data_IF_295025970329
#
_entry.id   IF_295025970329
#
_cell.length_a   1.000
_cell.length_b   1.000
_cell.length_c   1.000
_cell.angle_alpha   90.00
_cell.angle_beta   90.00
_cell.angle_gamma   90.00
#
_symmetry.space_group_name_H-M   'P 1'
#
loop_
_entity.id
_entity.type
_entity.pdbx_description
1 polymer ?
#
# COMPACT_ATOMS: atom_id res chain seq x y z
N UNK A 1 24.75 12.85 -19.53
CA UNK A 1 22.70 13.86 -19.72
C UNK A 1 22.56 13.99 -21.28
N UNK A 2 21.30 12.82 -21.14
CA UNK A 2 20.67 12.72 -21.94
C UNK A 2 19.52 13.19 -22.19
N UNK A 3 19.04 14.11 -22.95
CA UNK A 3 17.63 15.01 -22.70
C UNK A 3 16.71 13.72 -22.60
N UNK A 4 15.88 14.25 -21.24
CA UNK A 4 14.66 13.53 -21.08
C UNK A 4 13.90 14.01 -22.45
N UNK A 5 13.33 12.93 -23.35
CA UNK A 5 12.18 13.67 -24.35
C UNK A 5 11.55 14.35 -23.88
N UNK A 6 11.12 15.11 -24.03
CA UNK A 6 9.96 16.47 -24.16
C UNK A 6 8.73 15.28 -23.69
N UNK A 7 8.29 15.11 -23.20
CA UNK A 7 6.83 14.17 -23.05
C UNK A 7 5.99 14.95 -23.89
N UNK A 8 5.50 13.64 -24.78
CA UNK A 8 4.52 14.01 -25.87
C UNK A 8 2.83 14.25 -25.74
N UNK A 9 2.15 15.44 -26.27
CA UNK A 9 1.03 15.80 -25.88
C UNK A 9 0.11 14.62 -25.23
N UNK A 10 0.12 13.45 -25.90
CA UNK A 10 -0.19 12.00 -25.86
C UNK A 10 -0.53 11.77 -24.42
N UNK A 11 0.97 11.31 -24.39
CA UNK A 11 1.59 11.18 -22.76
C UNK A 11 1.30 11.99 -21.51
N UNK A 12 0.65 13.45 -21.99
CA UNK A 12 0.47 13.98 -20.98
C UNK A 12 -1.34 14.35 -20.94
N UNK A 13 -1.62 14.06 -21.87
CA UNK A 13 -3.50 13.86 -21.57
C UNK A 13 -3.45 12.55 -20.72
N UNK A 14 -2.71 11.18 -21.34
CA UNK A 14 -2.94 10.19 -20.55
C UNK A 14 -2.61 10.09 -19.34
N UNK A 15 -1.41 11.00 -18.76
CA UNK A 15 -1.14 11.05 -17.46
C UNK A 15 -2.28 11.72 -16.70
N UNK A 16 -2.95 13.04 -17.44
CA UNK A 16 -4.05 13.36 -16.84
C UNK A 16 -5.19 12.73 -15.80
N UNK A 17 -5.69 12.29 -16.87
CA UNK A 17 -6.72 10.35 -17.20
C UNK A 17 -6.14 9.59 -15.97
N UNK A 18 -4.62 9.49 -15.99
CA UNK A 18 -4.38 8.26 -14.65
C UNK A 18 -4.65 9.02 -13.92
N UNK A 19 -4.12 9.94 -13.46
CA UNK A 19 -4.27 10.52 -11.76
C UNK A 19 -6.25 10.81 -11.38
N UNK A 20 -6.70 11.40 -12.37
CA UNK A 20 -8.16 11.27 -11.97
C UNK A 20 -8.85 10.08 -11.03
N UNK A 21 -9.27 10.16 -10.04
CA UNK A 21 -10.00 9.12 -9.68
C UNK A 21 -11.71 9.73 -9.89
N UNK A 22 -12.16 9.25 -11.16
CA UNK A 22 -13.50 9.38 -11.68
C UNK A 22 -14.87 8.55 -10.67
N UNK A 23 -14.51 7.87 -9.00
CA UNK A 23 -15.12 7.76 -8.23
C UNK A 23 -15.40 8.71 -7.61
N UNK A 24 -14.50 9.62 -6.87
CA UNK A 24 -13.79 10.40 -6.09
C UNK A 24 -13.73 11.85 -6.34
N UNK A 25 -14.14 12.09 -8.02
CA UNK A 25 -13.36 13.19 -8.36
C UNK A 25 -12.39 13.90 -8.44
N UNK A 26 -11.35 13.17 -7.45
CA UNK A 26 -9.97 13.34 -7.19
C UNK A 26 -9.06 13.59 -8.01
N UNK A 27 -8.91 14.61 -9.06
CA UNK A 27 -7.69 15.19 -9.73
C UNK A 27 -8.82 15.78 -11.18
N UNK A 28 -9.92 16.10 -10.74
CA UNK A 28 -11.20 16.50 -11.30
C UNK A 28 -10.05 18.00 -12.47
N UNK A 29 -9.61 19.02 -11.43
CA UNK A 29 -8.87 19.98 -11.90
C UNK A 29 -7.56 19.71 -13.01
N UNK A 30 -7.10 18.89 -12.44
CA UNK A 30 -5.89 18.24 -13.08
C UNK A 30 -6.12 17.63 -14.78
N UNK A 31 -6.82 16.85 -14.48
CA UNK A 31 -7.52 16.34 -16.29
C UNK A 31 -8.05 17.72 -17.02
N UNK A 32 -8.95 18.59 -16.57
CA UNK A 32 -9.41 19.55 -17.07
C UNK A 32 -8.14 20.93 -17.54
N UNK A 33 -7.20 20.53 -16.94
CA UNK A 33 -5.56 21.35 -17.35
C UNK A 33 -4.78 20.86 -18.28
N UNK A 34 -5.05 19.36 -18.15
CA UNK A 34 -3.95 18.48 -19.08
C UNK A 34 -5.20 18.23 -20.24
N UNK A 35 -6.18 18.20 -20.23
CA UNK A 35 -7.27 18.18 -21.99
C UNK A 35 -6.82 20.17 -22.40
N UNK A 36 -6.67 20.91 -21.90
CA UNK A 36 -6.45 22.15 -22.16
C UNK A 36 -4.98 22.26 -22.36
N UNK A 37 -4.08 21.74 -22.37
CA UNK A 37 -2.41 21.28 -22.56
C UNK A 37 -2.18 20.75 -23.46
N UNK A 38 -3.15 19.57 -23.88
CA UNK A 38 -3.29 18.87 -25.11
C UNK A 38 -3.59 19.79 -26.42
N UNK A 39 -4.29 20.39 -25.71
CA UNK A 39 -5.12 21.36 -27.48
C UNK A 39 -3.93 22.38 -27.47
N UNK A 40 -3.55 23.03 -26.56
CA UNK A 40 -2.34 23.98 -26.68
C UNK A 40 -1.02 23.28 -27.64
N UNK A 41 -0.99 21.94 -27.35
CA UNK A 41 -0.04 21.15 -28.02
C UNK A 41 0.03 20.84 -29.28
N UNK A 42 -1.47 21.00 -29.49
CA UNK A 42 -1.98 20.51 -31.13
C UNK A 42 -2.72 18.80 -31.00
N UNK A 43 -2.65 18.69 -30.09
CA UNK A 43 -3.81 17.62 -30.06
C UNK A 43 -5.18 17.87 -30.51
N UNK A 44 -6.55 17.28 -30.75
CA UNK A 44 -7.38 17.92 -31.07
C UNK A 44 -8.80 17.09 -31.39
N UNK A 45 -10.10 17.09 -30.59
CA UNK A 45 -11.09 16.28 -31.07
C UNK A 45 -12.34 16.96 -30.14
N UNK A 46 -13.18 16.33 -30.53
CA UNK A 46 -14.30 16.83 -30.47
C UNK A 46 -14.84 16.83 -28.74
N UNK A 47 -14.60 15.95 -28.06
CA UNK A 47 -14.52 15.64 -26.46
C UNK A 47 -13.29 16.30 -26.10
N UNK A 48 -12.13 16.15 -26.26
CA UNK A 48 -11.11 16.89 -25.84
C UNK A 48 -11.49 18.36 -25.77
N UNK A 49 -12.15 19.06 -26.76
CA UNK A 49 -12.29 20.74 -26.37
C UNK A 49 -13.29 20.68 -25.29
N UNK A 50 -14.68 19.82 -25.02
CA UNK A 50 -15.41 19.78 -24.77
C UNK A 50 -15.02 19.58 -22.94
N UNK A 51 -13.97 18.43 -22.45
CA UNK A 51 -13.28 18.36 -21.62
C UNK A 51 -12.29 19.75 -20.88
N UNK A 52 -12.00 20.09 -21.91
CA UNK A 52 -11.24 21.27 -21.72
C UNK A 52 -11.96 22.69 -20.94
N UNK A 53 -13.20 22.73 -21.86
CA UNK A 53 -13.74 23.40 -21.44
C UNK A 53 -14.75 23.64 -20.20
N UNK A 54 -14.83 22.24 -19.79
CA UNK A 54 -15.57 21.71 -18.26
C UNK A 54 -15.28 22.99 -17.19
N UNK A 55 -15.63 22.49 -15.97
CA UNK A 55 -15.24 22.92 -14.94
C UNK A 55 -14.97 22.11 -13.79
N UNK A 56 -14.36 21.94 -12.80
CA UNK A 56 -14.31 21.32 -11.96
C UNK A 56 -15.35 20.53 -11.05
N UNK A 57 -16.66 21.60 -11.20
CA UNK A 57 -17.46 20.88 -10.30
C UNK A 57 -18.98 19.94 -11.32
N UNK A 58 -18.60 20.26 -12.47
CA UNK A 58 -19.37 18.83 -13.15
C UNK A 58 -18.95 17.72 -13.09
N UNK A 59 -20.39 16.99 -13.61
CA UNK A 59 -20.98 16.05 -12.58
C UNK A 59 -19.93 14.82 -13.42
N UNK A 60 -19.63 13.93 -12.08
CA UNK A 60 -18.41 12.92 -12.46
C UNK A 60 -18.50 12.28 -13.90
N UNK A 61 -19.80 11.30 -14.37
CA UNK A 61 -20.75 10.44 -15.32
C UNK A 61 -20.40 11.62 -16.50
N UNK A 62 -20.30 12.50 -16.55
CA UNK A 62 -20.36 13.19 -18.02
C UNK A 62 -18.58 13.77 -18.18
N UNK A 63 -18.14 13.77 -17.11
CA UNK A 63 -16.03 13.98 -17.65
C UNK A 63 -16.11 12.90 -17.95
N UNK A 64 -16.27 11.52 -17.04
CA UNK A 64 -15.69 10.53 -17.57
C UNK A 64 -15.83 10.26 -19.21
N UNK A 65 -17.29 10.15 -19.88
CA UNK A 65 -17.45 10.09 -20.99
C UNK A 65 -17.11 10.51 -22.02
N UNK A 66 -16.73 11.97 -21.65
CA UNK A 66 -16.03 13.30 -22.37
C UNK A 66 -14.34 12.51 -22.30
N UNK A 67 -13.56 12.03 -20.86
CA UNK A 67 -12.43 11.75 -20.94
C UNK A 67 -12.04 10.42 -21.79
N UNK A 68 -13.11 9.28 -21.91
CA UNK A 68 -13.16 8.18 -22.73
C UNK A 68 -13.24 8.73 -24.01
N UNK A 69 -13.92 9.55 -24.65
CA UNK A 69 -14.35 9.85 -25.53
C UNK A 69 -12.78 10.39 -26.16
N UNK A 70 -12.40 11.57 -25.60
CA UNK A 70 -11.35 12.13 -26.03
C UNK A 70 -9.88 11.26 -26.53
N UNK A 71 -10.21 10.32 -25.44
CA UNK A 71 -8.77 9.26 -25.41
C UNK A 71 -9.01 8.54 -26.73
N UNK A 72 -10.35 7.95 -26.99
CA UNK A 72 -10.37 7.16 -27.98
C UNK A 72 -10.33 8.10 -29.47
N UNK A 73 -10.72 9.49 -29.62
CA UNK A 73 -10.89 10.22 -30.70
C UNK A 73 -9.69 10.14 -31.16
N UNK A 74 -8.55 10.24 -30.18
CA UNK A 74 -7.34 10.91 -30.56
C UNK A 74 -6.13 9.67 -30.75
N UNK A 75 -6.80 8.27 -30.66
CA UNK A 75 -6.16 6.94 -30.64
C UNK A 75 -4.94 6.47 -29.43
N UNK A 76 -5.54 7.21 -28.52
CA UNK A 76 -4.80 6.92 -26.96
C UNK A 76 -5.25 6.10 -26.64
N UNK A 77 -4.58 4.81 -26.03
CA UNK A 77 -5.43 3.72 -24.74
C UNK A 77 -5.73 4.27 -23.32
N UNK A 78 -7.01 3.79 -22.73
CA UNK A 78 -7.00 4.21 -21.64
C UNK A 78 -5.98 3.91 -20.36
N UNK A 79 -6.06 4.55 -19.78
CA UNK A 79 -4.71 4.08 -18.83
C UNK A 79 -5.18 2.84 -18.06
N UNK A 80 -5.76 2.20 -17.53
CA UNK A 80 -6.12 0.74 -17.35
C UNK A 80 -6.01 -0.57 -18.28
N UNK A 81 -5.91 0.11 -19.90
CA UNK A 81 -5.40 -0.67 -21.19
C UNK A 81 -4.21 -1.26 -21.25
N UNK A 82 -3.49 -0.55 -20.64
CA UNK A 82 -1.72 -0.22 -20.87
C UNK A 82 -1.36 -0.95 -19.96
N UNK A 83 -0.26 -2.13 -20.62
CA UNK A 83 0.01 -3.12 -19.59
C UNK A 83 0.96 -2.55 -18.38
N UNK A 84 1.07 -2.79 -17.13
CA UNK A 84 2.42 -2.89 -16.55
C UNK A 84 3.72 -2.70 -16.70
N UNK A 85 4.62 -1.56 -16.23
CA UNK A 85 6.14 -1.11 -16.81
C UNK A 85 6.01 -0.52 -18.19
N UNK A 86 4.92 -0.19 -19.09
CA UNK A 86 4.77 0.04 -20.00
C UNK A 86 4.31 2.02 -19.95
N UNK A 87 4.63 2.86 -20.99
CA UNK A 87 3.84 4.27 -21.41
C UNK A 87 3.98 4.36 -22.36
N UNK A 88 3.55 5.29 -22.52
CA UNK A 88 3.11 6.02 -24.18
C UNK A 88 3.95 6.39 -25.24
N UNK A 89 4.01 6.27 -26.14
CA UNK A 89 4.97 6.96 -27.15
C UNK A 89 4.71 7.82 -28.14
N UNK A 90 4.99 8.45 -28.96
CA UNK A 90 4.36 8.96 -29.87
C UNK A 90 3.35 8.64 -30.80
N UNK A 91 2.53 9.14 -30.99
CA UNK A 91 1.13 8.72 -31.73
C UNK A 91 0.64 7.23 -31.07
N UNK A 92 0.48 7.57 -29.73
CA UNK A 92 -0.32 6.61 -29.28
C UNK A 92 0.31 4.72 -28.95
N UNK A 93 1.66 4.26 -29.53
CA UNK A 93 1.95 3.41 -29.45
C UNK A 93 2.60 3.23 -27.81
N UNK A 94 2.52 2.17 -26.81
CA UNK A 94 2.72 1.71 -26.03
C UNK A 94 4.27 1.09 -25.79
N UNK A 95 5.45 1.87 -25.06
CA UNK A 95 6.74 1.96 -25.55
C UNK A 95 7.06 1.07 -23.76
N UNK A 96 8.01 0.15 -23.93
CA UNK A 96 8.75 -0.54 -22.34
C UNK A 96 9.12 1.14 -21.57
N UNK A 97 8.55 1.14 -20.32
CA UNK A 97 9.06 2.40 -19.44
C UNK A 97 10.79 1.85 -19.11
N UNK A 98 11.67 2.84 -19.03
CA UNK A 98 12.85 2.68 -19.02
C UNK A 98 13.03 3.20 -17.01
N UNK A 99 14.36 2.02 -16.69
CA UNK A 99 14.45 2.18 -15.47
C UNK A 99 15.75 3.29 -14.63
N UNK A 100 14.75 4.07 -14.82
CA UNK A 100 15.58 5.78 -15.12
C UNK A 100 15.27 6.07 -13.42
N UNK A 101 13.83 5.83 -12.92
CA UNK A 101 13.18 6.19 -11.33
C UNK A 101 14.51 5.90 -10.06
N UNK A 102 14.83 6.84 -9.19
CA UNK A 102 15.47 6.15 -7.88
C UNK A 102 14.38 6.37 -6.88
N UNK A 103 14.37 5.34 -6.00
CA UNK A 103 13.30 4.83 -4.93
C UNK A 103 14.84 5.45 -3.11
N UNK A 104 13.29 6.23 -2.63
CA UNK A 104 14.24 6.08 -1.24
C UNK A 104 13.11 6.16 0.05
N UNK A 105 13.40 5.53 0.96
CA UNK A 105 12.01 4.65 2.06
C UNK A 105 13.07 6.06 3.31
N UNK A 106 11.75 6.29 4.03
CA UNK A 106 12.15 6.93 5.71
C UNK A 106 11.15 6.50 6.21
N UNK A 107 11.88 6.18 7.59
CA UNK A 107 10.81 5.36 8.90
C UNK A 107 10.67 6.94 9.63
N UNK A 108 9.59 7.60 9.39
CA UNK A 108 9.68 8.58 10.98
C UNK A 108 8.19 9.10 11.82
N UNK A 109 8.86 9.63 12.68
CA UNK A 109 7.63 9.74 13.77
C UNK A 109 6.61 10.61 13.12
N UNK A 110 5.38 10.55 13.10
CA UNK A 110 4.31 10.94 12.66
C UNK A 110 3.69 12.04 13.50
N UNK A 111 3.75 11.63 14.77
CA UNK A 111 3.66 12.80 16.00
C UNK A 111 4.69 12.96 16.87
N UNK A 112 5.39 14.11 17.20
CA UNK A 112 6.06 13.74 18.25
C UNK A 112 5.34 13.43 20.20
N UNK A 113 5.89 12.29 20.84
CA UNK A 113 5.36 11.78 21.94
C UNK A 113 4.51 10.43 21.64
N UNK A 114 4.36 10.51 20.62
CA UNK A 114 3.58 8.85 20.12
C UNK A 114 4.65 8.08 19.38
N UNK A 115 4.40 6.67 19.42
CA UNK A 115 4.85 5.41 19.03
C UNK A 115 4.08 5.61 17.32
N UNK A 116 3.56 6.67 16.86
CA UNK A 116 3.52 6.70 15.61
C UNK A 116 4.55 6.44 14.82
N UNK A 117 4.84 5.66 13.73
CA UNK A 117 5.64 5.89 12.73
C UNK A 117 5.23 5.76 11.38
N UNK A 118 5.72 5.97 10.48
CA UNK A 118 5.33 5.94 8.66
C UNK A 118 6.44 5.99 7.94
N UNK A 119 6.16 5.14 7.02
CA UNK A 119 7.30 4.73 5.87
C UNK A 119 6.83 5.59 4.57
N UNK A 120 7.83 7.20 4.63
CA UNK A 120 7.84 7.96 3.72
C UNK A 120 8.16 7.20 2.42
N UNK A 121 7.85 7.60 1.26
CA UNK A 121 8.30 7.11 0.13
C UNK A 121 8.75 8.35 -0.65
N UNK A 122 9.47 8.15 -1.28
CA UNK A 122 10.35 9.35 -2.20
C UNK A 122 10.61 8.66 -3.47
N UNK A 123 10.03 9.33 -4.42
CA UNK A 123 10.38 8.92 -6.12
C UNK A 123 10.93 10.11 -6.65
N UNK A 124 12.44 10.20 -7.53
CA UNK A 124 13.39 11.00 -7.57
C UNK A 124 13.13 12.03 -6.90
N UNK A 125 13.22 12.30 -5.52
CA UNK A 125 13.38 13.19 -4.67
C UNK A 125 11.70 13.88 -4.43
N UNK A 126 10.80 13.58 -5.39
CA UNK A 126 9.78 13.78 -4.35
C UNK A 126 9.23 12.91 -3.22
N UNK A 127 8.32 13.59 -2.15
CA UNK A 127 7.30 12.42 -1.36
C UNK A 127 6.37 12.24 -2.02
N UNK A 128 5.93 10.67 -2.20
CA UNK A 128 4.79 10.14 -3.07
C UNK A 128 3.82 9.57 -1.98
N UNK A 129 4.18 9.88 -0.95
CA UNK A 129 3.27 9.30 0.56
C UNK A 129 2.04 10.55 1.15
N UNK A 130 2.60 12.00 1.11
CA UNK A 130 1.67 13.17 0.72
C UNK A 130 1.43 13.39 -0.17
N UNK A 131 1.63 13.09 -1.32
CA UNK A 131 0.83 13.42 -2.34
C UNK A 131 -0.16 12.38 -3.18
N UNK A 132 0.10 11.03 -2.22
CA UNK A 132 -1.21 10.33 -2.31
C UNK A 132 -1.89 10.52 -1.15
N UNK A 133 -2.46 9.19 -0.21
CA UNK A 133 -3.32 8.89 0.62
C UNK A 133 -2.76 9.90 1.73
N UNK A 134 -1.72 10.88 1.54
CA UNK A 134 -1.31 11.86 2.70
C UNK A 134 -0.18 11.30 3.79
N UNK A 135 -0.45 9.63 4.20
CA UNK A 135 0.29 9.24 5.02
C UNK A 135 0.68 8.23 5.14
N UNK A 136 2.19 8.00 4.97
CA UNK A 136 2.79 6.50 4.97
C UNK A 136 2.52 5.42 5.80
N UNK A 137 2.45 4.07 5.23
CA UNK A 137 2.11 3.29 6.00
C UNK A 137 2.65 2.89 6.79
N UNK A 138 2.09 2.19 8.38
CA UNK A 138 3.31 2.09 9.44
C UNK A 138 4.06 1.03 9.30
N UNK A 139 5.39 0.86 9.20
CA UNK A 139 6.77 0.04 8.82
C UNK A 139 6.25 -1.28 9.37
N UNK A 140 6.02 -1.81 10.52
CA UNK A 140 5.55 -2.89 10.79
C UNK A 140 4.41 -4.08 9.66
N UNK A 141 3.49 -2.95 8.89
CA UNK A 141 3.13 -3.01 8.52
C UNK A 141 3.01 -3.80 6.62
N UNK A 142 4.21 -2.60 6.63
CA UNK A 142 4.81 -2.94 5.29
C UNK A 142 5.93 -3.79 5.41
N UNK A 143 7.04 -3.71 6.23
CA UNK A 143 8.55 -4.61 7.12
C UNK A 143 8.19 -5.90 7.37
N UNK A 144 6.95 -5.88 7.64
CA UNK A 144 6.98 -7.24 9.04
C UNK A 144 5.63 -7.71 8.88
N UNK A 145 5.87 -8.97 8.97
CA UNK A 145 6.80 -10.37 9.54
C UNK A 145 7.35 -10.57 7.51
N UNK A 146 6.56 -9.91 6.29
CA UNK A 146 7.14 -10.08 5.32
C UNK A 146 7.28 -9.05 4.56
N UNK A 147 8.23 -8.76 4.18
CA UNK A 147 8.60 -7.25 3.39
C UNK A 147 8.05 -7.26 2.20
N UNK A 148 6.59 -6.39 2.18
CA UNK A 148 5.79 -6.48 0.70
C UNK A 148 6.23 -5.85 -0.23
N UNK A 149 7.09 -5.04 0.23
CA UNK A 149 8.22 -4.28 -1.04
C UNK A 149 9.27 -4.92 -1.75
N UNK A 150 9.66 -6.56 -1.23
CA UNK A 150 10.48 -7.11 -2.45
C UNK A 150 9.26 -7.65 -3.62
N UNK A 151 10.04 -7.04 -4.60
CA UNK A 151 9.56 -7.15 -5.95
C UNK A 151 10.05 -9.21 -6.86
N UNK A 152 8.61 -9.16 -7.02
CA UNK A 152 9.25 -10.67 -7.66
C UNK A 152 8.23 -10.72 -8.86
N UNK A 153 8.50 -11.71 -9.86
CA UNK A 153 8.01 -11.66 -11.15
C UNK A 153 6.29 -11.64 -11.45
N UNK A 154 5.77 -12.29 -9.93
CA UNK A 154 4.24 -11.91 -10.18
C UNK A 154 3.76 -10.71 -9.48
N UNK A 155 3.07 -10.14 -9.90
CA UNK A 155 2.16 -8.70 -9.67
C UNK A 155 1.76 -8.78 -8.19
N UNK A 156 2.23 -7.85 -7.30
CA UNK A 156 1.93 -7.81 -5.95
C UNK A 156 1.40 -6.30 -5.08
N UNK A 157 -0.15 -6.25 -5.74
CA UNK A 157 -0.76 -5.44 -4.62
C UNK A 157 -0.32 -4.88 -3.84
N UNK A 158 0.30 -3.44 -3.31
CA UNK A 158 0.89 -3.03 -1.86
C UNK A 158 0.15 -2.26 -1.25
N UNK A 159 -0.17 -1.55 -0.24
CA UNK A 159 -0.17 -0.58 0.33
C UNK A 159 0.72 0.55 0.53
N UNK A 160 0.86 1.84 -0.12
CA UNK A 160 1.84 2.44 0.14
C UNK A 160 1.30 3.88 1.28
N UNK A 161 0.39 4.61 0.61
CA UNK A 161 -0.29 5.38 1.99
C UNK A 161 -1.77 4.93 2.06
N UNK A 162 -1.84 5.84 3.21
CA UNK A 162 -3.04 5.91 3.78
C UNK A 162 -3.50 7.08 4.40
N UNK A 163 -4.80 7.31 4.36
CA UNK A 163 -5.73 8.50 5.54
C UNK A 163 -5.09 8.63 6.40
N UNK A 164 -4.42 10.03 7.00
CA UNK A 164 -4.34 10.43 8.51
C UNK A 164 -5.42 10.42 9.56
N UNK A 165 -6.81 10.64 8.68
CA UNK A 165 -7.96 10.26 9.45
C UNK A 165 -8.19 8.10 9.90
N UNK A 166 -8.94 8.25 10.93
CA UNK A 166 -9.06 7.10 11.29
C UNK A 166 -10.27 6.64 10.95
N UNK A 167 -11.45 7.36 10.56
CA UNK A 167 -12.93 7.31 10.76
C UNK A 167 -13.41 7.77 9.09
N UNK A 168 -12.67 8.28 8.25
CA UNK A 168 -13.78 8.77 7.09
C UNK A 168 -13.41 7.89 5.49
N UNK A 169 -13.62 6.75 5.70
CA UNK A 169 -13.20 5.44 4.82
C UNK A 169 -11.84 5.17 4.08
N UNK A 170 -11.38 4.09 3.92
CA UNK A 170 -9.99 4.04 3.68
C UNK A 170 -9.65 4.57 2.18
N UNK A 171 -8.94 5.37 2.26
CA UNK A 171 -8.24 6.59 1.43
C UNK A 171 -6.93 5.92 1.45
N UNK A 172 -6.51 4.89 0.45
CA UNK A 172 -5.18 3.92 0.42
C UNK A 172 -4.87 4.44 -0.90
N UNK A 173 -3.51 4.66 -0.97
CA UNK A 173 -2.63 4.22 -2.13
C UNK A 173 -2.13 3.44 -2.51
N UNK A 174 -2.43 2.76 -3.43
CA UNK A 174 -2.00 1.42 -3.38
C UNK A 174 -0.73 0.81 -4.90
N UNK A 175 -0.05 0.59 -4.76
CA UNK A 175 0.95 0.07 -5.62
C UNK A 175 0.89 -1.37 -6.43
N UNK A 176 0.84 -1.62 -7.76
CA UNK A 176 1.56 -3.09 -8.18
C UNK A 176 2.76 -2.91 -8.68
N UNK A 177 3.77 -3.95 -7.35
CA UNK A 177 5.18 -4.39 -7.80
C UNK A 177 5.17 -5.42 -8.29
N UNK A 178 5.86 -4.84 -9.77
CA UNK A 178 6.31 -6.59 -10.19
C UNK A 178 7.79 -6.01 -10.58
N UNK A 179 8.59 -7.66 -10.94
CA UNK A 179 9.85 -7.39 -11.37
C UNK A 179 9.69 -7.93 -12.79
N UNK A 180 10.63 -6.96 -13.56
CA UNK A 180 10.89 -7.51 -14.78
C UNK A 180 12.32 -7.64 -15.25
N UNK A 181 12.82 -8.97 -15.24
CA UNK A 181 14.49 -8.96 -14.91
C UNK A 181 15.03 -7.94 -14.15
N UNK A 182 16.10 -6.88 -14.67
CA UNK A 182 16.53 -6.02 -14.61
C UNK A 182 15.92 -5.20 -13.80
N UNK A 183 14.77 -4.85 -13.82
CA UNK A 183 13.67 -3.71 -13.56
C UNK A 183 12.42 -4.17 -12.88
N UNK A 184 12.07 -3.50 -11.83
CA UNK A 184 11.32 -3.03 -10.67
C UNK A 184 10.19 -2.02 -11.18
N UNK A 185 8.97 -2.56 -11.68
CA UNK A 185 7.69 -1.41 -11.97
C UNK A 185 7.27 -1.85 -11.20
N UNK A 186 6.85 0.24 -10.64
CA UNK A 186 5.54 0.84 -9.72
C UNK A 186 4.47 1.38 -10.61
N UNK A 187 3.33 0.74 -10.81
CA UNK A 187 1.99 1.02 -11.46
C UNK A 187 0.99 1.42 -10.21
N UNK A 188 0.23 2.40 -10.49
CA UNK A 188 -0.62 3.20 -9.14
C UNK A 188 -2.19 2.78 -9.67
N UNK A 189 -2.80 1.84 -8.25
CA UNK A 189 -3.89 1.53 -8.48
C UNK A 189 -5.15 2.13 -8.11
N UNK A 190 -4.94 2.77 -7.24
CA UNK A 190 -5.40 3.87 -6.35
C UNK A 190 -4.80 5.14 -6.09
N UNK A 191 -5.75 6.42 -6.15
CA UNK A 191 -5.05 7.33 -5.59
C UNK A 191 -3.48 7.92 -5.73
N UNK A 192 -3.40 7.68 -7.09
CA UNK A 192 -2.30 7.76 -7.89
C UNK A 192 -1.09 9.16 -7.47
N UNK A 193 -0.25 9.11 -7.11
CA UNK A 193 0.40 10.12 -6.53
C UNK A 193 0.74 11.10 -8.06
N UNK A 194 1.30 10.24 -9.24
CA UNK A 194 1.75 10.59 -9.75
C UNK A 194 1.00 10.05 -11.52
N UNK A 195 1.10 10.90 -12.37
CA UNK A 195 0.50 10.12 -13.48
C UNK A 195 0.86 9.32 -14.60
N UNK A 196 2.13 8.82 -14.38
CA UNK A 196 2.86 7.65 -14.77
C UNK A 196 3.07 6.29 -13.78
N UNK A 197 3.12 5.33 -14.09
CA UNK A 197 3.96 4.44 -12.96
C UNK A 197 5.51 4.92 -13.16
N UNK A 198 6.12 4.56 -12.34
CA UNK A 198 7.82 4.42 -12.25
C UNK A 198 8.54 3.08 -12.39
N UNK A 199 9.74 3.05 -12.73
CA UNK A 199 10.56 2.19 -12.95
C UNK A 199 12.27 2.65 -12.36
N UNK A 200 12.66 1.66 -11.41
CA UNK A 200 13.99 1.13 -10.87
C UNK A 200 14.74 0.13 -11.53
N UNK A 201 16.19 0.41 -11.32
CA UNK A 201 17.15 -0.29 -11.48
C UNK A 201 16.91 -1.34 -10.43
N UNK A 202 16.30 -2.71 -10.87
CA UNK A 202 16.36 -3.69 -9.75
C UNK A 202 17.27 -3.72 -8.39
N UNK A 203 18.48 -3.33 -8.78
CA UNK A 203 20.02 -3.76 -7.71
C UNK A 203 19.60 -3.24 -7.00
N UNK A 204 19.27 -1.55 -7.45
CA UNK A 204 19.29 -0.30 -6.61
C UNK A 204 18.10 -0.48 -5.86
N UNK A 205 17.08 -1.04 -6.26
CA UNK A 205 15.65 -1.09 -5.74
C UNK A 205 15.59 -1.73 -4.28
N UNK A 206 16.69 -3.34 -4.85
CA UNK A 206 16.56 -4.14 -3.94
C UNK A 206 17.76 -3.59 -2.70
N UNK A 207 18.48 -3.30 -2.87
CA UNK A 207 19.65 -2.57 -1.73
C UNK A 207 18.85 -1.42 -1.16
N UNK A 208 18.50 -0.73 -1.59
CA UNK A 208 16.97 0.48 -1.03
C UNK A 208 16.53 -0.49 0.39
N UNK A 209 15.16 -1.20 -0.39
CA UNK A 209 14.37 -2.29 0.37
C UNK A 209 15.42 -2.89 1.39
N UNK A 210 16.37 -3.19 1.00
CA UNK A 210 17.16 -4.44 2.64
C UNK A 210 17.18 -3.00 3.08
N UNK A 211 17.99 -2.62 2.93
CA UNK A 211 18.13 -1.40 3.86
C UNK A 211 17.33 -0.39 4.86
N UNK A 212 15.86 -0.28 4.00
CA UNK A 212 15.08 0.36 4.88
C UNK A 212 14.62 -1.04 6.21
N UNK A 213 14.48 -2.18 5.17
CA UNK A 213 14.05 -3.62 6.63
C UNK A 213 14.96 -3.67 7.26
N UNK A 214 15.91 -2.98 7.37
CA UNK A 214 17.39 -3.77 7.96
C UNK A 214 17.20 -2.15 9.29
N UNK A 215 16.73 -1.15 8.96
CA UNK A 215 16.42 -0.11 10.04
C UNK A 215 15.35 -0.54 11.40
N UNK A 216 15.99 -0.68 12.40
CA UNK A 216 15.43 -0.98 13.39
C UNK A 216 15.26 0.41 14.28
N UNK A 217 15.83 1.11 14.32
CA UNK A 217 16.10 2.46 15.22
C UNK A 217 14.75 3.20 15.42
N UNK A 218 13.30 2.86 14.59
CA UNK A 218 12.02 3.67 15.24
C UNK A 218 11.70 2.30 16.05
N UNK A 219 12.10 1.25 16.00
CA UNK A 219 11.10 0.09 16.93
C UNK A 219 11.26 0.82 18.44
N UNK A 220 10.12 0.65 19.10
CA UNK A 220 10.19 0.68 20.55
C UNK A 220 10.49 -0.65 21.16
N UNK A 221 10.41 -1.15 21.89
CA UNK A 221 10.75 -2.48 22.92
C UNK A 221 9.66 -3.54 22.80
N UNK A 222 8.02 -3.33 22.41
CA UNK A 222 7.26 -3.79 22.05
C UNK A 222 7.28 -4.12 20.54
N UNK A 223 7.72 -3.16 19.69
CA UNK A 223 7.64 -3.48 18.23
C UNK A 223 8.80 -4.48 17.84
N UNK A 224 9.95 -3.84 18.37
CA UNK A 224 11.25 -4.91 18.07
C UNK A 224 10.50 -6.47 19.13
N UNK A 225 9.99 -6.82 19.86
CA UNK A 225 9.21 -7.98 20.22
C UNK A 225 8.75 -8.83 19.43
N UNK A 226 7.51 -7.77 19.22
CA UNK A 226 6.33 -8.24 17.50
C UNK A 226 7.65 -8.76 16.59
N UNK A 227 8.59 -7.77 15.94
CA UNK A 227 9.25 -8.12 14.72
C UNK A 227 9.85 -9.59 15.13
N UNK A 228 10.54 -9.77 16.23
CA UNK A 228 11.17 -10.65 16.68
C UNK A 228 10.49 -12.11 17.09
N UNK A 229 9.10 -11.91 17.19
CA UNK A 229 8.01 -12.90 17.54
C UNK A 229 7.51 -13.69 15.96
N UNK A 230 7.56 -12.66 15.11
CA UNK A 230 6.78 -13.42 13.71
C UNK A 230 8.11 -12.94 12.72
N UNK A 231 9.54 -12.81 12.89
CA UNK A 231 10.33 -13.25 12.01
C UNK A 231 10.57 -14.77 12.35
N UNK A 232 10.48 -15.53 10.99
CA UNK A 232 10.88 -16.91 11.42
C UNK A 232 9.64 -17.98 12.10
N UNK A 233 8.68 -17.18 12.30
CA UNK A 233 7.43 -17.90 12.71
C UNK A 233 7.23 -18.66 11.10
N UNK A 234 6.27 -19.73 11.35
CA UNK A 234 5.88 -20.80 10.32
C UNK A 234 4.79 -20.10 9.69
N UNK A 235 4.64 -18.89 9.24
CA UNK A 235 3.27 -18.53 8.59
C UNK A 235 1.98 -19.39 7.53
N UNK A 236 3.07 -20.08 7.09
CA UNK A 236 1.85 -20.57 6.18
C UNK A 236 1.13 -22.38 7.00
N UNK A 237 1.91 -22.55 8.05
CA UNK A 237 0.92 -23.35 8.90
C UNK A 237 0.23 -22.79 9.77
N UNK A 238 0.57 -21.48 10.09
CA UNK A 238 -0.60 -20.89 10.66
C UNK A 238 -2.18 -20.69 10.05
N UNK A 239 -1.91 -20.26 8.49
CA UNK A 239 -2.63 -20.51 7.48
C UNK A 239 -3.00 -21.52 7.02
N UNK A 240 -2.63 -22.41 7.26
CA UNK A 240 -3.18 -24.28 7.26
C UNK A 240 -4.23 -24.26 8.39
N UNK A 241 -4.29 -23.13 9.60
CA UNK A 241 -5.34 -23.35 10.56
C UNK A 241 -6.46 -21.91 10.34
N UNK A 242 -6.52 -21.19 8.85
CA UNK A 242 -7.38 -20.30 8.44
C UNK A 242 -6.69 -19.10 9.20
N UNK A 243 -5.75 -19.23 10.55
CA UNK A 243 -5.32 -17.74 10.72
C UNK A 243 -3.83 -17.17 9.96
N UNK A 244 -4.55 -15.58 9.85
CA UNK A 244 -3.47 -14.55 9.39
C UNK A 244 -3.27 -13.38 10.20
N UNK A 245 -2.19 -13.16 10.20
CA UNK A 245 -1.72 -12.10 11.28
C UNK A 245 -2.27 -11.16 10.49
N UNK A 246 -2.46 -9.99 11.63
CA UNK A 246 -2.83 -8.93 11.86
C UNK A 246 -1.78 -7.71 12.26
N UNK A 247 -1.75 -7.83 13.47
CA UNK A 247 -1.00 -7.03 14.31
C UNK A 247 -0.25 -7.45 15.30
N UNK A 248 0.68 -6.78 16.09
CA UNK A 248 0.83 -7.06 17.46
C UNK A 248 1.31 -5.81 18.29
N UNK A 249 1.41 -5.83 19.84
CA UNK A 249 1.68 -4.62 20.39
C UNK A 249 0.94 -5.06 21.62
N UNK A 250 1.36 -3.97 23.11
CA UNK A 250 0.68 -4.25 24.01
C UNK A 250 -1.18 -4.26 24.28
N UNK A 251 -1.57 -4.92 25.13
CA UNK A 251 -2.75 -5.09 24.92
C UNK A 251 -3.64 -3.65 25.80
N UNK A 252 -4.34 -3.44 24.76
CA UNK A 252 -5.24 -2.01 25.44
C UNK A 252 -5.67 -1.98 27.07
N UNK A 253 -6.03 -3.05 27.80
CA UNK A 253 -6.51 -3.38 28.57
C UNK A 253 -6.00 -3.35 29.58
N UNK A 254 -4.60 -4.27 29.62
CA UNK A 254 -3.24 -4.60 30.17
C UNK A 254 -2.04 -4.24 29.78
N UNK A 255 -1.30 -3.22 29.62
CA UNK A 255 0.02 -2.42 29.24
C UNK A 255 1.22 -4.01 29.41
N UNK A 256 0.96 -4.79 30.37
CA UNK A 256 1.63 -5.87 31.09
C UNK A 256 1.60 -7.16 30.14
N UNK A 257 0.88 -7.16 28.97
CA UNK A 257 0.47 -8.58 28.11
C UNK A 257 0.97 -7.49 26.74
N UNK A 258 2.09 -8.48 25.55
CA UNK A 258 2.19 -8.23 24.32
C UNK A 258 0.92 -9.50 24.13
N UNK A 259 0.77 -8.96 22.95
CA UNK A 259 -0.61 -9.41 22.19
C UNK A 259 -0.24 -9.67 20.62
N UNK A 260 -0.45 -10.91 19.82
CA UNK A 260 -0.48 -10.95 18.34
C UNK A 260 -1.55 -10.90 18.18
N UNK A 261 -2.06 -10.47 17.13
CA UNK A 261 -3.98 -10.73 16.50
C UNK A 261 -3.50 -10.83 15.55
N UNK A 262 -4.36 -12.16 15.48
CA UNK A 262 -4.48 -12.59 14.22
C UNK A 262 -6.32 -12.48 13.49
N UNK A 263 -6.34 -12.56 12.56
CA UNK A 263 -7.91 -12.79 12.11
C UNK A 263 -7.87 -14.42 11.74
N UNK A 264 -9.14 -15.10 12.03
CA UNK A 264 -9.35 -16.18 11.88
C UNK A 264 -10.72 -16.50 10.90
N UNK A 265 -9.96 -17.41 10.02
CA UNK A 265 -11.52 -17.54 8.90
C UNK A 265 -11.79 -15.93 8.57
N UNK A 266 -11.43 -14.91 8.35
CA UNK A 266 -12.08 -13.59 8.27
C UNK A 266 -13.78 -13.36 9.14
N UNK A 267 -14.01 -14.78 10.72
CA UNK A 267 -14.80 -14.41 11.40
C UNK A 267 -14.78 -14.04 12.82
N UNK A 268 -13.35 -14.74 12.97
CA UNK A 268 -13.05 -14.29 14.52
C UNK A 268 -11.49 -12.82 14.50
N UNK A 269 -11.40 -12.15 15.41
CA UNK A 269 -10.21 -11.87 16.05
C UNK A 269 -9.66 -12.60 17.04
N UNK A 270 -8.41 -13.04 17.02
CA UNK A 270 -8.05 -14.21 18.24
C UNK A 270 -6.13 -13.65 18.52
N UNK A 271 -6.49 -12.64 19.80
CA UNK A 271 -5.40 -12.32 20.49
C UNK A 271 -4.73 -13.69 21.21
N UNK A 272 -3.19 -13.71 20.55
CA UNK A 272 -2.11 -14.82 21.37
C UNK A 272 -1.37 -13.78 22.17
N UNK A 273 -1.88 -13.98 23.72
CA UNK A 273 -1.03 -13.34 24.99
C UNK A 273 0.24 -14.06 25.41
N UNK A 274 1.08 -12.93 25.27
CA UNK A 274 2.27 -13.41 26.12
C UNK A 274 2.52 -11.91 27.44
N UNK A 275 3.35 -12.69 28.12
CA UNK A 275 3.24 -11.68 29.38
C UNK A 275 4.56 -11.04 29.03
N UNK A 276 4.25 -9.74 29.15
CA UNK A 276 5.75 -8.85 29.02
C UNK A 276 5.87 -8.27 30.36
N UNK A 277 5.65 -7.73 31.54
CA UNK A 277 5.99 -7.64 32.88
C UNK A 277 7.41 -6.98 32.50
N UNK A 278 7.44 -5.94 31.85
CA UNK A 278 9.17 -5.98 31.88
C UNK A 278 10.69 -6.34 31.37
N UNK A 279 9.79 -7.50 30.75
CA UNK A 279 10.69 -8.31 30.05
C UNK A 279 11.37 -7.46 28.94
N UNK A 280 12.60 -8.53 28.35
CA UNK A 280 13.64 -7.36 26.93
C UNK A 280 12.57 -8.34 25.68
N UNK A 281 13.03 -7.63 24.90
CA UNK A 281 11.89 -7.84 23.68
C UNK A 281 12.37 -9.37 23.27
N UNK A 282 13.38 -9.70 23.05
CA UNK A 282 14.14 -10.87 22.60
C UNK A 282 12.98 -12.03 23.53
N UNK A 283 13.04 -11.83 25.23
CA UNK A 283 12.54 -12.89 25.81
C UNK A 283 11.03 -13.53 25.32
N UNK A 284 10.17 -12.02 25.45
CA UNK A 284 8.84 -12.03 25.12
C UNK A 284 8.55 -12.31 23.78
N UNK A 285 9.70 -12.10 22.67
CA UNK A 285 9.16 -12.45 21.49
C UNK A 285 9.68 -14.36 21.55
N UNK A 286 10.47 -14.74 22.08
CA UNK A 286 10.80 -16.20 22.05
C UNK A 286 9.78 -17.08 22.40
N UNK A 287 9.37 -16.47 23.96
CA UNK A 287 8.00 -16.90 24.79
C UNK A 287 6.78 -16.78 23.62
N UNK A 288 6.28 -15.86 22.67
CA UNK A 288 5.26 -16.07 21.43
C UNK A 288 5.90 -16.49 20.55
N UNK A 289 6.99 -17.09 20.04
CA UNK A 289 7.18 -18.08 19.42
C UNK A 289 6.98 -19.66 19.06
N UNK A 290 7.61 -20.19 20.70
CA UNK A 290 7.25 -21.28 21.24
C UNK A 290 5.94 -21.31 21.53
N UNK A 291 4.96 -20.62 22.10
CA UNK A 291 3.56 -20.75 22.29
C UNK A 291 2.65 -20.82 20.22
N UNK A 292 2.93 -19.96 19.23
CA UNK A 292 2.83 -20.25 17.84
C UNK A 292 3.25 -21.30 17.31
N UNK A 293 4.90 -22.06 17.56
CA UNK A 293 4.83 -23.60 17.51
C UNK A 293 3.72 -24.80 17.93
N UNK A 294 2.90 -24.99 19.04
CA UNK A 294 2.15 -25.34 19.56
C UNK A 294 1.21 -25.04 18.63
N UNK A 295 0.01 -26.60 18.77
CA UNK A 295 -1.02 -26.36 18.31
C UNK A 295 -1.69 -24.95 18.75
N UNK A 296 -3.06 -24.27 18.05
CA UNK A 296 -3.41 -23.44 18.70
C UNK A 296 -4.45 -23.60 19.74
N UNK A 297 -4.75 -24.72 19.95
CA UNK A 297 -5.82 -25.45 20.98
C UNK A 297 -5.01 -25.34 22.19
N UNK A 298 -3.83 -25.01 22.32
CA UNK A 298 -2.55 -25.24 23.31
C UNK A 298 -2.14 -23.29 23.89
N UNK A 299 -3.03 -22.52 23.27
CA UNK A 299 -2.60 -21.28 23.05
C UNK A 299 -3.52 -20.41 24.36
N UNK A 300 -2.52 -19.59 25.32
CA UNK A 300 -3.20 -18.64 25.82
C UNK A 300 -3.62 -16.98 25.19
N UNK A 301 -4.41 -17.32 24.73
CA UNK A 301 -5.53 -16.34 23.78
C UNK A 301 -6.85 -15.90 24.10
N UNK A 302 -6.83 -14.68 23.55
CA UNK A 302 -8.59 -14.18 24.00
C UNK A 302 -9.11 -14.02 22.35
N UNK A 303 -10.54 -14.30 22.15
CA UNK A 303 -11.42 -14.02 20.54
C UNK A 303 -12.28 -13.20 20.45
N UNK A 304 -12.79 -12.61 20.06
CA UNK A 304 -14.14 -12.03 19.50
C UNK A 304 -14.68 -12.10 18.05
N UNK A 305 -15.79 -12.12 17.91
CA UNK A 305 -16.23 -12.19 16.31
C UNK A 305 -16.38 -10.94 15.57
N UNK A 306 -16.19 -11.15 14.42
CA UNK A 306 -16.10 -9.39 13.72
C UNK A 306 -17.10 -9.41 13.07
N UNK A 307 -18.26 -10.04 12.96
CA UNK A 307 -19.88 -9.86 12.81
C UNK A 307 -20.60 -9.76 14.05
N UNK A 308 -21.87 -9.48 14.02
CA UNK A 308 -22.31 -8.92 15.41
C UNK A 308 -23.04 -10.34 15.63
N UNK A 309 -23.50 -11.16 14.71
CA UNK A 309 -23.80 -12.81 15.13
C UNK A 309 -23.44 -13.54 14.84
N UNK A 310 -22.08 -13.96 15.22
CA UNK A 310 -21.45 -15.26 14.91
C UNK A 310 -21.14 -15.45 16.32
N UNK A 311 -22.21 -15.70 17.74
CA UNK A 311 -21.52 -16.38 18.96
C UNK A 311 -21.05 -17.61 18.96
N UNK A 312 -21.09 -18.77 18.28
CA UNK A 312 -20.11 -20.03 18.56
C UNK A 312 -18.66 -19.70 18.71
N UNK A 313 -17.96 -20.29 19.33
CA UNK A 313 -16.50 -20.38 19.64
C UNK A 313 -15.55 -21.01 18.27
N UNK A 314 -14.75 -20.08 18.04
CA UNK A 314 -13.87 -21.03 17.09
C UNK A 314 -13.53 -22.39 16.92
N UNK A 315 -13.52 -22.95 16.38
CA UNK A 315 -13.26 -24.75 16.55
C UNK A 315 -12.23 -25.22 16.44
N UNK A 316 -10.75 -24.23 16.65
CA UNK A 316 -9.90 -24.41 16.99
C UNK A 316 -9.36 -24.02 18.62
N UNK A 317 -10.53 -24.01 19.42
CA UNK A 317 -10.19 -23.15 20.56
C UNK A 317 -9.82 -24.16 21.53
N UNK A 318 -9.15 -23.31 22.45
CA UNK A 318 -8.46 -23.96 23.45
C UNK A 318 -9.06 -23.87 25.02
N UNK A 319 -8.64 -24.50 25.79
CA UNK A 319 -9.07 -24.74 27.43
C UNK A 319 -8.76 -23.23 27.80
N UNK A 320 -7.68 -22.69 27.61
CA UNK A 320 -6.87 -21.65 27.81
C UNK A 320 -7.43 -20.45 27.00
N UNK A 321 -8.36 -20.56 26.31
CA UNK A 321 -9.10 -19.53 25.26
C UNK A 321 -10.64 -18.80 25.95
N UNK A 322 -10.06 -17.50 26.17
CA UNK A 322 -11.58 -16.77 26.53
C UNK A 322 -12.03 -15.94 25.66
N UNK A 323 -13.32 -15.51 25.83
CA UNK A 323 -13.90 -14.42 25.00
C UNK A 323 -14.10 -13.13 25.23
N UNK A 324 -13.29 -12.07 24.55
CA UNK A 324 -13.41 -11.03 24.95
C UNK A 324 -14.73 -10.24 25.18
N UNK A 325 -15.46 -9.68 26.38
CA UNK A 325 -16.25 -8.54 26.04
C UNK A 325 -16.63 -7.61 24.96
N UNK A 326 -17.68 -7.27 24.43
CA UNK A 326 -17.91 -6.09 23.74
C UNK A 326 -17.44 -4.90 24.71
#
# INVERSE_FOLDING_TARGET
MTGMGEESAEQRLWNAVAQWNDETGRGTGGLIDGARRALADGLDSPSLRELAAAAPRDELPDLRELAAGALTEVGIPYPGAVPGGFVLGAGGATVRRPAVDTLRLAVELVVPGTSLFAVRVYVNDVEITADGARLGMDPFHLLVPINRLVATAEPARVPIARCPCRDCGFVITDVAIVRDDGVVHWDWLLEAPMGRGVSFDAAAYDAEVARAAADHSWETPVRAAARLAMTGTDLDRLAGYGLRFVWAGNGHPDPEVFELWFELDGIYQVFVQTPWQGRDARETARAAREQLARPPQTWQATWHPMPTDEDRPPSIIGPAWHRLPF
#
